data_IF_056800683161
#
_entry.id   IF_056800683161
#
_cell.length_a   1.000
_cell.length_b   1.000
_cell.length_c   1.000
_cell.angle_alpha   90.00
_cell.angle_beta   90.00
_cell.angle_gamma   90.00
#
_symmetry.space_group_name_H-M   'P 1'
#
loop_
_entity.id
_entity.type
_entity.pdbx_description
1 polymer ?
#
# COMPACT_ATOMS: atom_id res chain seq x y z
N UNK A 1 -22.94 17.58 16.19
CA UNK A 1 -23.09 16.14 16.14
C UNK A 1 -22.10 15.11 15.68
N UNK A 2 -20.48 15.35 15.93
CA UNK A 2 -19.42 14.27 15.67
C UNK A 2 -18.73 13.45 16.87
N UNK A 3 -19.27 12.43 17.41
CA UNK A 3 -18.74 11.80 18.50
C UNK A 3 -18.86 10.68 18.04
N UNK A 4 -17.71 10.28 16.70
CA UNK A 4 -17.62 8.99 16.33
C UNK A 4 -16.48 8.27 16.83
N UNK A 5 -15.58 8.99 17.59
CA UNK A 5 -14.33 8.38 18.52
C UNK A 5 -14.86 7.92 19.55
N UNK A 6 -15.74 8.33 20.42
CA UNK A 6 -16.01 7.83 21.95
C UNK A 6 -16.88 6.71 21.86
N UNK A 7 -17.46 6.29 20.89
CA UNK A 7 -18.33 4.82 20.25
C UNK A 7 -17.19 3.44 20.28
N UNK A 8 -16.00 3.92 20.00
CA UNK A 8 -14.83 2.88 19.71
C UNK A 8 -13.94 2.90 20.73
N UNK A 9 -14.48 3.73 21.80
CA UNK A 9 -13.56 3.22 23.56
C UNK A 9 -14.17 3.36 24.02
N UNK A 10 -15.75 3.60 24.03
CA UNK A 10 -16.69 3.05 24.90
C UNK A 10 -17.22 1.81 25.02
N UNK A 11 -17.05 0.85 25.88
CA UNK A 11 -17.93 -1.02 25.82
C UNK A 11 -19.15 -0.57 25.82
N UNK A 12 -19.88 -0.13 24.41
CA UNK A 12 -21.23 -0.60 24.43
C UNK A 12 -21.61 -1.90 23.82
N UNK A 13 -22.51 -2.71 23.89
CA UNK A 13 -22.92 -4.45 23.32
C UNK A 13 -23.05 -4.47 22.77
N UNK A 14 -22.46 -3.32 21.20
CA UNK A 14 -23.31 -4.10 19.96
C UNK A 14 -21.69 -4.55 19.51
N UNK A 15 -20.36 -4.54 19.68
CA UNK A 15 -18.78 -5.06 18.79
C UNK A 15 -18.59 -6.09 20.21
N UNK A 16 -18.58 -7.61 19.56
CA UNK A 16 -17.35 -8.93 20.42
C UNK A 16 -16.56 -7.61 21.08
N UNK A 17 -16.34 -8.00 22.13
CA UNK A 17 -15.10 -7.57 22.78
C UNK A 17 -13.93 -7.87 22.20
N UNK A 18 -13.73 -8.95 22.02
CA UNK A 18 -12.68 -9.77 21.53
C UNK A 18 -11.97 -9.48 20.03
N UNK A 19 -13.32 -8.75 19.24
CA UNK A 19 -12.50 -8.45 17.75
C UNK A 19 -11.87 -6.52 18.21
N UNK A 20 -12.56 -6.20 19.03
CA UNK A 20 -12.06 -5.30 19.16
C UNK A 20 -10.69 -5.05 19.49
N UNK A 21 -10.67 -5.63 20.70
CA UNK A 21 -9.02 -5.95 21.29
C UNK A 21 -8.19 -6.21 20.18
N UNK A 22 -8.65 -7.43 19.64
CA UNK A 22 -7.38 -8.30 18.71
C UNK A 22 -7.49 -6.56 17.42
N UNK A 23 -8.31 -6.21 16.71
CA UNK A 23 -8.20 -5.14 16.22
C UNK A 23 -6.72 -4.08 16.55
N UNK A 24 -7.28 -3.42 17.87
CA UNK A 24 -6.48 -2.56 18.32
C UNK A 24 -5.07 -2.61 18.70
N UNK A 25 -4.80 -4.23 18.90
CA UNK A 25 -3.61 -4.49 19.11
C UNK A 25 -3.06 -4.22 18.07
N UNK A 26 -3.51 -4.81 16.84
CA UNK A 26 -3.14 -5.39 15.69
C UNK A 26 -3.10 -3.43 15.06
N UNK A 27 -3.26 -3.09 15.09
CA UNK A 27 -3.22 -1.29 14.98
C UNK A 27 -1.92 -0.96 16.06
N UNK A 28 -1.96 -1.23 17.17
CA UNK A 28 -0.75 -0.90 17.56
C UNK A 28 0.78 -1.31 17.46
N UNK A 29 0.34 -2.74 16.80
CA UNK A 29 1.71 -3.43 16.30
C UNK A 29 1.67 -3.05 15.44
N UNK A 30 0.92 -2.35 14.23
CA UNK A 30 1.31 -1.84 13.27
C UNK A 30 2.13 -0.53 13.40
N UNK A 31 1.48 -0.05 14.38
CA UNK A 31 1.93 1.69 14.29
C UNK A 31 3.21 1.74 15.13
N UNK A 32 3.65 1.12 16.33
CA UNK A 32 4.29 0.93 17.14
C UNK A 32 5.52 -0.09 17.14
N UNK A 33 5.61 -1.13 15.72
CA UNK A 33 6.51 -2.25 15.85
C UNK A 33 6.45 -3.26 16.49
N UNK A 34 6.58 -4.53 16.17
CA UNK A 34 6.46 -6.00 16.88
C UNK A 34 5.61 -6.49 16.29
N UNK A 35 6.18 -6.79 14.67
CA UNK A 35 4.76 -7.57 14.08
C UNK A 35 4.44 -9.28 14.73
N UNK A 36 3.34 -9.49 14.53
CA UNK A 36 2.86 -10.91 15.22
C UNK A 36 4.26 -11.89 14.62
N UNK A 37 4.41 -12.78 14.73
CA UNK A 37 4.93 -14.01 14.55
C UNK A 37 4.86 -14.41 13.30
N UNK A 38 5.35 -15.28 12.61
CA UNK A 38 4.85 -15.96 11.10
C UNK A 38 3.85 -16.94 11.43
N UNK A 39 3.61 -17.58 12.68
CA UNK A 39 2.97 -18.60 12.97
C UNK A 39 1.30 -17.84 14.00
N UNK A 40 1.59 -16.37 13.83
CA UNK A 40 0.63 -15.84 14.50
C UNK A 40 -0.16 -14.34 14.03
N UNK A 41 -0.38 -14.94 12.69
CA UNK A 41 -1.09 -13.59 11.87
C UNK A 41 0.17 -12.38 11.22
N UNK A 42 1.20 -12.46 11.60
CA UNK A 42 1.93 -12.04 10.75
C UNK A 42 1.39 -11.04 9.40
N UNK A 43 1.33 -12.53 8.84
CA UNK A 43 0.51 -11.91 7.17
C UNK A 43 -0.39 -10.88 7.53
N UNK A 44 -1.92 -10.93 8.16
CA UNK A 44 -2.42 -9.83 8.41
C UNK A 44 -2.40 -8.70 8.99
N UNK A 45 -1.08 -8.69 10.18
CA UNK A 45 -0.94 -7.51 10.29
C UNK A 45 -0.09 -6.55 9.14
N UNK A 46 1.04 -7.21 8.36
CA UNK A 46 1.36 -6.90 6.72
C UNK A 46 0.12 -6.59 5.81
N UNK A 47 -1.01 -7.56 5.33
CA UNK A 47 -1.53 -7.00 4.56
C UNK A 47 -2.54 -5.61 5.13
N UNK A 48 -2.79 -5.33 6.01
CA UNK A 48 -3.38 -4.16 6.81
C UNK A 48 -2.62 -3.00 6.32
N UNK A 49 -1.49 -3.52 7.38
CA UNK A 49 0.10 -1.98 6.90
C UNK A 49 -0.34 -1.66 5.55
N UNK A 50 0.08 -2.42 4.62
CA UNK A 50 0.13 -2.02 3.12
C UNK A 50 -1.28 -1.47 2.67
N UNK A 51 -2.41 -2.27 3.50
CA UNK A 51 -3.78 -0.90 3.07
C UNK A 51 -3.87 0.58 3.12
N UNK A 52 -3.42 0.10 4.60
CA UNK A 52 -3.28 1.88 5.19
C UNK A 52 -2.24 2.96 4.45
N UNK A 53 -1.74 2.34 3.66
CA UNK A 53 -0.34 2.81 2.60
C UNK A 53 -1.53 3.72 1.42
N UNK A 54 -2.92 3.04 1.28
CA UNK A 54 -3.56 3.57 0.27
C UNK A 54 -4.79 4.58 1.03
N UNK A 55 -4.92 4.67 2.13
CA UNK A 55 -5.27 5.69 3.10
C UNK A 55 -4.75 6.96 3.25
N UNK A 56 -3.26 6.82 2.48
CA UNK A 56 -2.72 8.25 3.04
C UNK A 56 -2.86 9.61 2.47
N UNK A 57 -3.87 9.64 1.23
CA UNK A 57 -4.06 10.44 0.42
C UNK A 57 -5.54 11.08 0.96
N UNK A 58 -7.03 10.09 0.99
CA UNK A 58 -7.83 10.29 2.27
C UNK A 58 -7.60 10.80 3.35
N UNK A 59 -6.64 10.54 4.15
CA UNK A 59 -6.18 11.23 5.80
C UNK A 59 -6.54 12.42 4.89
N UNK A 60 -5.23 13.11 4.39
CA UNK A 60 -5.12 14.24 3.74
C UNK A 60 -6.37 15.12 3.28
N UNK A 61 -6.68 14.56 2.47
CA UNK A 61 -8.00 15.64 2.49
C UNK A 61 -9.31 15.57 3.21
N UNK A 62 -9.19 14.57 4.33
CA UNK A 62 -9.65 14.27 5.61
C UNK A 62 -9.34 15.65 6.35
N UNK A 63 -7.68 16.26 6.57
CA UNK A 63 -7.54 16.60 7.34
C UNK A 63 -8.07 17.97 6.70
N UNK A 64 -7.69 18.18 5.33
CA UNK A 64 -7.96 19.54 4.58
C UNK A 64 -9.44 20.14 4.98
N UNK A 65 -10.20 19.30 4.71
CA UNK A 65 -11.86 19.45 5.23
C UNK A 65 -12.04 19.89 6.40
N UNK A 66 -11.14 19.13 7.23
CA UNK A 66 -11.28 19.53 9.14
C UNK A 66 -11.01 20.82 9.32
N UNK A 67 -9.52 21.24 8.65
CA UNK A 67 -9.28 22.57 9.02
C UNK A 67 -9.81 23.76 8.44
N UNK A 68 -10.70 23.63 6.95
CA UNK A 68 -11.69 24.26 6.56
C UNK A 68 -12.31 24.61 7.29
N UNK A 69 -13.57 23.42 7.86
CA UNK A 69 -14.61 23.88 8.90
C UNK A 69 -14.13 24.51 10.09
N UNK A 70 -13.22 24.35 10.89
CA UNK A 70 -12.41 24.95 11.85
C UNK A 70 -12.27 26.59 11.43
N UNK A 71 -11.59 26.52 10.53
CA UNK A 71 -11.40 28.09 10.13
C UNK A 71 -12.39 28.39 9.54
N UNK A 72 -13.65 28.30 9.21
CA UNK A 72 -14.83 28.78 8.60
C UNK A 72 -14.52 29.05 7.60
N UNK A 73 -13.96 28.32 6.50
CA UNK A 73 -13.57 28.85 5.45
C UNK A 73 -14.30 28.75 4.18
N UNK A 74 -14.97 29.68 3.39
CA UNK A 74 -15.74 29.67 2.84
C UNK A 74 -14.85 28.54 1.18
N UNK A 75 -15.56 28.13 -0.05
CA UNK A 75 -15.22 27.33 -0.74
C UNK A 75 -14.54 27.97 -1.80
N UNK A 76 -14.02 29.03 -1.78
CA UNK A 76 -13.71 30.08 -2.66
C UNK A 76 -11.91 30.26 -2.83
N UNK A 77 -11.65 30.07 -1.66
CA UNK A 77 -10.26 29.85 -2.28
C UNK A 77 -9.47 28.57 -0.98
N UNK A 78 -9.34 27.11 -1.42
CA UNK A 78 -9.05 25.99 -0.81
C UNK A 78 -7.78 26.25 -0.76
N UNK A 79 -7.09 26.56 0.41
CA UNK A 79 -5.42 26.67 0.92
C UNK A 79 -5.40 25.03 0.68
N UNK A 80 -5.29 24.33 -0.35
CA UNK A 80 -4.93 22.94 0.30
C UNK A 80 -3.77 22.15 -0.23
N UNK A 81 -2.61 23.63 0.38
CA UNK A 81 -1.43 23.73 -0.05
C UNK A 81 -0.69 23.61 1.98
N UNK A 82 -0.96 23.29 2.50
CA UNK A 82 -0.11 23.18 3.93
C UNK A 82 0.93 22.23 3.60
N UNK A 83 2.19 22.90 3.54
CA UNK A 83 3.36 22.81 2.66
C UNK A 83 4.31 21.63 4.13
N UNK A 84 3.41 21.38 4.92
CA UNK A 84 4.11 20.56 6.19
C UNK A 84 3.33 19.20 6.36
N UNK A 85 1.88 19.49 6.90
CA UNK A 85 0.91 18.22 7.18
C UNK A 85 0.62 17.40 6.02
N UNK A 86 0.00 18.18 4.73
CA UNK A 86 -0.20 17.38 3.67
C UNK A 86 1.48 15.74 3.37
N UNK A 87 2.17 16.63 2.98
CA UNK A 87 3.28 15.79 2.83
C UNK A 87 3.63 14.73 3.85
N UNK A 88 3.70 14.98 5.25
CA UNK A 88 3.50 14.15 6.42
C UNK A 88 2.54 13.58 6.37
N UNK A 89 1.12 13.76 5.99
CA UNK A 89 0.33 12.56 6.08
C UNK A 89 0.36 11.63 5.27
N UNK A 90 1.05 11.92 3.96
CA UNK A 90 1.08 10.98 2.76
C UNK A 90 2.04 9.77 2.92
N UNK A 91 3.80 10.37 4.02
CA UNK A 91 4.31 9.80 4.36
C UNK A 91 4.65 9.36 5.36
N UNK A 92 3.53 8.88 6.18
CA UNK A 92 3.40 8.40 7.68
C UNK A 92 3.27 6.88 7.18
N UNK A 93 2.47 6.32 6.08
CA UNK A 93 2.05 5.20 6.33
C UNK A 93 3.34 4.22 5.47
N UNK A 94 4.15 5.09 4.75
CA UNK A 94 5.48 4.55 4.27
C UNK A 94 6.59 4.40 5.19
N UNK A 95 6.46 5.42 5.93
CA UNK A 95 7.80 5.47 7.50
C UNK A 95 7.38 4.21 8.18
N UNK A 96 6.31 3.74 8.42
CA UNK A 96 5.89 2.85 9.24
C UNK A 96 6.33 1.59 8.57
N UNK A 97 6.11 1.34 7.81
CA UNK A 97 6.38 0.22 6.44
C UNK A 97 7.77 0.14 6.45
N UNK A 98 8.86 1.36 6.24
CA UNK A 98 10.07 1.20 6.40
C UNK A 98 10.47 1.00 7.17
N UNK A 99 9.91 1.30 8.36
CA UNK A 99 10.75 0.98 10.11
C UNK A 99 10.40 -0.85 10.15
N UNK A 100 9.15 -1.51 9.67
CA UNK A 100 8.78 -2.64 10.30
C UNK A 100 9.62 -3.49 9.13
N UNK A 101 9.74 -3.29 7.92
CA UNK A 101 11.40 -3.83 7.44
C UNK A 101 12.23 -3.59 7.58
N UNK A 102 12.71 -2.72 7.96
CA UNK A 102 14.44 -2.80 9.12
C UNK A 102 14.40 -3.40 9.89
N UNK A 103 13.35 -3.48 10.81
CA UNK A 103 13.44 -4.45 11.91
C UNK A 103 13.31 -6.15 11.50
N UNK A 104 12.69 -5.90 11.21
CA UNK A 104 12.36 -7.66 10.14
C UNK A 104 13.64 -8.36 9.31
N UNK A 105 14.59 -7.08 9.29
CA UNK A 105 15.82 -7.91 8.19
C UNK A 105 15.34 -7.85 7.03
N UNK A 106 14.40 -7.21 6.27
CA UNK A 106 14.03 -7.24 4.83
C UNK A 106 14.45 -5.89 3.78
N UNK A 107 16.07 -6.04 4.01
CA UNK A 107 16.37 -4.49 3.31
C UNK A 107 15.77 -4.36 1.58
N UNK A 108 15.56 -5.07 0.86
CA UNK A 108 14.51 -4.77 -0.35
C UNK A 108 13.24 -4.74 -0.34
N UNK A 109 12.49 -4.91 0.48
CA UNK A 109 10.90 -4.51 0.84
C UNK A 109 11.27 -3.59 1.86
N UNK A 110 12.32 -2.92 2.35
CA UNK A 110 12.66 -1.59 2.99
C UNK A 110 12.45 -0.47 1.93
N UNK A 111 13.85 -0.92 0.66
CA UNK A 111 13.83 0.15 -0.12
C UNK A 111 12.52 0.40 -0.82
N UNK A 112 11.50 -0.58 -0.79
CA UNK A 112 10.50 -0.44 -1.67
C UNK A 112 9.58 0.73 -0.66
N UNK A 113 9.77 0.78 0.51
CA UNK A 113 9.02 1.84 0.78
C UNK A 113 9.89 3.46 0.82
N UNK A 114 11.04 2.96 0.46
CA UNK A 114 11.73 4.28 1.17
C UNK A 114 11.83 5.40 -0.34
N UNK A 115 11.69 4.21 -1.63
CA UNK A 115 11.18 5.15 -2.81
C UNK A 115 10.15 5.98 -3.02
N UNK A 116 9.63 6.00 -2.26
CA UNK A 116 8.16 7.08 -2.00
C UNK A 116 8.50 8.54 -1.30
N UNK A 117 9.97 8.31 -0.81
CA UNK A 117 9.78 9.62 0.23
C UNK A 117 11.10 10.82 -0.82
N UNK A 118 11.53 10.16 -1.59
CA UNK A 118 12.07 11.56 -2.86
C UNK A 118 10.37 12.10 -3.47
N UNK A 119 9.88 11.17 -4.12
CA UNK A 119 9.05 11.55 -4.89
C UNK A 119 7.71 12.37 -3.95
N UNK A 120 7.81 12.73 -3.11
CA UNK A 120 6.60 13.25 -1.47
C UNK A 120 7.11 14.52 -1.26
N UNK A 121 8.91 14.49 -1.39
CA UNK A 121 9.97 15.49 -1.04
C UNK A 121 10.01 16.75 -2.43
N UNK A 122 10.32 16.22 -3.18
CA UNK A 122 10.39 16.88 -4.83
C UNK A 122 9.09 17.08 -4.69
N UNK A 123 7.83 16.64 -4.67
CA UNK A 123 6.72 16.91 -5.03
C UNK A 123 6.12 18.51 -4.06
N UNK A 124 6.64 17.67 -2.90
CA UNK A 124 6.32 19.24 -1.84
C UNK A 124 7.24 20.65 -2.30
N UNK A 125 8.03 20.53 -2.88
CA UNK A 125 9.62 21.43 -3.07
C UNK A 125 8.85 21.83 -4.50
N UNK A 126 8.29 21.59 -5.32
CA UNK A 126 7.24 22.05 -6.59
C UNK A 126 6.33 22.77 -5.80
N UNK A 127 5.60 23.19 -5.54
CA UNK A 127 5.16 23.95 -4.89
C UNK A 127 4.94 25.00 -3.96
N UNK A 128 6.78 25.06 -4.02
CA UNK A 128 6.98 26.38 -3.45
C UNK A 128 7.95 27.62 -4.44
N UNK A 129 7.21 28.55 -4.10
CA UNK A 129 7.30 29.42 -5.11
C UNK A 129 8.75 29.80 -5.52
N UNK A 130 9.50 29.81 -4.11
CA UNK A 130 10.77 30.12 -4.10
C UNK A 130 12.10 29.49 -5.12
N UNK A 131 11.61 29.04 -5.86
CA UNK A 131 12.59 27.65 -6.59
C UNK A 131 13.26 28.08 -7.69
N UNK A 132 13.05 29.19 -8.59
CA UNK A 132 13.24 29.98 -9.04
C UNK A 132 14.00 29.33 -10.79
N UNK A 133 14.97 29.01 -10.87
CA UNK A 133 15.95 28.70 -11.62
C UNK A 133 16.14 26.74 -11.55
N UNK A 134 16.01 26.31 -10.38
CA UNK A 134 16.05 25.17 -9.89
C UNK A 134 14.67 23.94 -9.85
N UNK A 135 14.11 25.06 -10.29
CA UNK A 135 12.51 24.08 -10.93
C UNK A 135 12.21 23.44 -11.74
N UNK A 136 13.10 23.20 -13.29
CA UNK A 136 13.25 22.33 -13.85
C UNK A 136 13.90 21.45 -13.55
N UNK A 137 15.25 21.54 -13.01
CA UNK A 137 15.77 19.97 -12.56
C UNK A 137 14.75 19.12 -11.05
N UNK A 138 14.31 20.12 -10.38
CA UNK A 138 13.39 19.33 -9.17
C UNK A 138 11.89 18.38 -10.01
N UNK A 139 11.72 19.53 -11.31
CA UNK A 139 10.97 18.81 -11.43
C UNK A 139 11.02 16.97 -12.54
N UNK A 140 12.36 17.08 -13.07
CA UNK A 140 12.98 15.64 -13.70
C UNK A 140 13.51 14.86 -12.15
N UNK A 141 13.99 15.56 -11.45
CA UNK A 141 14.43 14.44 -10.19
C UNK A 141 13.31 14.05 -9.28
N UNK A 142 11.48 14.85 -9.65
CA UNK A 142 10.58 14.51 -9.39
C UNK A 142 9.74 13.10 -10.50
N UNK A 143 9.89 13.14 -11.18
CA UNK A 143 9.60 12.69 -12.39
C UNK A 143 10.38 10.73 -11.93
N UNK A 144 11.86 10.87 -12.01
CA UNK A 144 12.50 9.79 -11.78
C UNK A 144 11.95 9.34 -10.56
N UNK A 145 11.84 10.04 -9.57
CA UNK A 145 11.83 9.18 -7.91
C UNK A 145 10.37 8.83 -8.45
N UNK A 146 9.03 9.15 -9.07
CA UNK A 146 7.27 8.68 -9.28
C UNK A 146 8.50 7.75 -9.81
N UNK A 147 8.92 7.47 -11.16
CA UNK A 147 9.16 6.22 -11.97
C UNK A 147 9.78 4.90 -11.45
N UNK A 148 11.04 5.54 -10.41
CA UNK A 148 11.10 4.70 -9.18
C UNK A 148 10.66 3.74 -8.34
N UNK A 149 9.48 4.70 -7.87
CA UNK A 149 8.42 4.35 -6.59
C UNK A 149 7.48 3.28 -7.56
N UNK A 150 7.06 3.61 -8.73
CA UNK A 150 6.11 2.78 -9.15
C UNK A 150 6.76 1.27 -9.86
N UNK A 151 7.91 1.96 -10.48
CA UNK A 151 8.27 0.42 -11.22
C UNK A 151 9.21 -0.49 -9.96
N UNK A 152 9.67 0.16 -9.27
CA UNK A 152 10.11 -1.34 -8.08
C UNK A 152 9.25 -1.85 -7.36
N UNK A 153 7.76 -0.44 -7.14
CA UNK A 153 6.83 -1.12 -6.18
C UNK A 153 5.99 -1.86 -7.17
N UNK A 154 5.94 -2.22 -8.73
CA UNK A 154 5.14 -2.68 -9.62
C UNK A 154 5.82 -4.12 -9.75
N UNK A 155 7.29 -3.90 -9.76
CA UNK A 155 7.90 -5.60 -9.63
C UNK A 155 7.78 -5.95 -8.27
N UNK A 156 7.71 -5.78 -7.29
CA UNK A 156 7.36 -6.04 -6.04
C UNK A 156 5.98 -6.75 -5.88
N UNK A 157 4.73 -6.02 -6.60
CA UNK A 157 3.56 -6.45 -6.33
C UNK A 157 3.67 -8.11 -7.42
N UNK A 158 4.31 -7.66 -8.92
CA UNK A 158 4.37 -9.08 -9.40
C UNK A 158 5.11 -10.43 -9.05
N UNK A 159 6.60 -10.31 -8.39
CA UNK A 159 7.19 -11.22 -8.43
C UNK A 159 7.32 -11.65 -6.97
N UNK A 160 6.94 -10.68 -5.86
CA UNK A 160 7.28 -10.93 -4.55
C UNK A 160 5.78 -11.15 -3.72
N UNK A 161 4.55 -10.19 -4.37
CA UNK A 161 3.73 -10.50 -3.40
C UNK A 161 2.57 -11.34 -4.45
N UNK A 162 3.02 -11.42 -5.49
CA UNK A 162 1.94 -12.55 -6.05
C UNK A 162 2.69 -13.76 -6.64
N UNK A 163 4.05 -14.12 -6.73
CA UNK A 163 4.66 -15.14 -6.81
C UNK A 163 4.65 -15.47 -8.43
N UNK A 164 4.78 -14.12 -9.22
CA UNK A 164 4.55 -14.54 -10.66
C UNK A 164 6.36 -14.65 -11.19
N UNK A 165 6.88 -15.00 -12.59
CA UNK A 165 7.57 -15.27 -13.07
C UNK A 165 8.02 -14.23 -13.99
N UNK A 166 7.15 -13.31 -14.33
CA UNK A 166 6.78 -12.57 -15.62
C UNK A 166 8.10 -11.77 -15.57
N UNK A 167 8.71 -11.35 -14.48
CA UNK A 167 9.56 -10.18 -14.13
C UNK A 167 10.74 -11.11 -13.50
N UNK A 168 11.07 -12.39 -13.77
CA UNK A 168 12.23 -13.14 -13.28
C UNK A 168 12.21 -14.10 -14.28
N UNK A 169 13.81 -14.59 -13.91
CA UNK A 169 14.56 -16.12 -15.02
C UNK A 169 12.91 -16.91 -14.62
N UNK A 170 12.22 -17.81 -15.74
CA UNK A 170 11.43 -18.64 -15.52
C UNK A 170 12.56 -19.55 -14.93
N UNK A 171 11.96 -20.64 -14.03
CA UNK A 171 12.56 -21.94 -13.12
C UNK A 171 11.22 -22.56 -13.23
N UNK A 172 12.18 -23.57 -14.28
CA UNK A 172 10.90 -24.25 -14.65
C UNK A 172 10.06 -24.68 -16.08
N UNK A 173 9.56 -25.73 -15.94
CA UNK A 173 8.34 -25.97 -17.38
C UNK A 173 7.50 -25.08 -17.82
N UNK A 174 7.10 -24.17 -17.20
CA UNK A 174 5.81 -23.19 -17.21
C UNK A 174 6.72 -21.45 -18.29
N UNK A 175 6.53 -21.63 -19.20
CA UNK A 175 7.20 -20.37 -20.15
C UNK A 175 6.42 -18.91 -19.99
N UNK A 176 5.66 -18.74 -19.84
CA UNK A 176 4.17 -18.01 -19.46
C UNK A 176 4.58 -16.65 -18.71
N UNK A 177 5.82 -16.87 -17.62
CA UNK A 177 5.86 -15.42 -16.86
C UNK A 177 4.73 -16.14 -15.60
N UNK A 178 3.94 -16.90 -15.69
CA UNK A 178 3.13 -17.41 -14.80
C UNK A 178 3.40 -18.86 -13.73
N UNK A 179 2.88 -19.03 -12.32
CA UNK A 179 3.14 -19.87 -11.71
C UNK A 179 2.43 -20.89 -11.47
N UNK A 180 2.65 -22.22 -10.99
CA UNK A 180 1.88 -23.54 -11.71
C UNK A 180 0.67 -23.58 -11.23
N UNK A 181 0.76 -23.37 -10.27
CA UNK A 181 -0.28 -23.75 -9.00
C UNK A 181 -1.40 -22.55 -9.06
N UNK A 182 -2.49 -22.02 -9.56
CA UNK A 182 -3.36 -21.00 -9.39
C UNK A 182 -4.71 -21.71 -9.61
N UNK A 183 -5.71 -20.63 -8.60
CA UNK A 183 -6.42 -21.19 -8.51
C UNK A 183 -7.67 -20.11 -9.18
N UNK A 184 -7.28 -18.73 -10.68
CA UNK A 184 -7.75 -18.39 -11.46
C UNK A 184 -7.77 -18.47 -12.59
N UNK A 185 -8.37 -17.95 -13.79
CA UNK A 185 -7.54 -18.29 -14.94
C UNK A 185 -6.74 -17.05 -15.48
N UNK A 186 -5.80 -17.92 -16.25
CA UNK A 186 -4.74 -16.81 -16.83
C UNK A 186 -4.98 -15.36 -16.90
N UNK A 187 -5.89 -15.25 -18.20
CA UNK A 187 -6.66 -14.07 -18.36
C UNK A 187 -6.82 -12.87 -16.96
N UNK A 188 -7.17 -13.71 -15.92
CA UNK A 188 -7.40 -12.81 -14.55
C UNK A 188 -6.00 -11.89 -13.70
N UNK A 189 -4.89 -12.75 -14.36
CA UNK A 189 -3.42 -13.06 -13.90
C UNK A 189 -3.16 -11.80 -14.82
N UNK A 190 -3.18 -12.07 -15.98
CA UNK A 190 -2.57 -11.04 -16.50
C UNK A 190 -3.07 -9.50 -16.74
N UNK A 191 -4.89 -9.32 -16.73
CA UNK A 191 -5.55 -8.45 -16.32
C UNK A 191 -5.18 -7.66 -15.18
N UNK A 192 -5.08 -8.19 -14.58
CA UNK A 192 -4.36 -7.85 -13.32
C UNK A 192 -3.23 -7.27 -12.97
N UNK A 193 -2.23 -7.79 -13.60
CA UNK A 193 -0.72 -7.25 -14.11
C UNK A 193 -0.97 -5.68 -14.81
N UNK A 194 -1.76 -6.28 -15.60
CA UNK A 194 -1.88 -4.44 -16.14
C UNK A 194 -2.73 -3.81 -15.57
N UNK A 195 -3.88 -3.89 -15.04
CA UNK A 195 -4.46 -2.68 -14.13
C UNK A 195 -3.54 -2.52 -12.94
N UNK A 196 -2.71 -3.30 -12.42
CA UNK A 196 -1.64 -2.75 -11.42
C UNK A 196 -0.71 -1.82 -11.96
N UNK A 197 -0.29 -2.09 -13.23
CA UNK A 197 0.64 -1.42 -13.57
C UNK A 197 0.20 -0.16 -13.95
N UNK A 198 -0.74 0.40 -15.00
CA UNK A 198 -1.91 1.45 -14.92
C UNK A 198 -2.26 2.26 -13.52
N UNK A 199 -2.80 1.36 -12.29
CA UNK A 199 -3.17 2.44 -11.75
C UNK A 199 -2.08 2.76 -10.76
N UNK A 200 -1.14 2.35 -10.64
CA UNK A 200 0.47 2.69 -9.75
C UNK A 200 0.89 3.54 -10.47
N UNK A 201 1.12 4.20 -12.06
CA UNK A 201 1.19 5.51 -12.22
C UNK A 201 0.23 6.26 -11.96
N UNK A 202 -1.28 5.94 -11.90
CA UNK A 202 -2.38 6.94 -11.54
C UNK A 202 -1.72 7.28 -9.79
N UNK A 203 -0.98 6.59 -8.57
CA UNK A 203 -0.69 7.09 -7.94
C UNK A 203 0.46 8.15 -8.07
N UNK A 204 1.42 8.03 -8.84
CA UNK A 204 2.00 9.07 -9.37
C UNK A 204 1.39 10.80 -9.67
N UNK A 205 0.36 10.49 -10.53
CA UNK A 205 -0.64 11.28 -10.86
C UNK A 205 -1.02 12.58 -9.38
N UNK A 206 -1.32 11.72 -8.13
CA UNK A 206 -1.91 12.07 -7.02
C UNK A 206 -0.61 12.50 -6.44
N UNK A 207 0.69 12.79 -6.71
CA UNK A 207 1.84 13.84 -6.56
C UNK A 207 2.07 14.85 -7.58
N UNK A 208 1.72 15.07 -8.45
CA UNK A 208 1.71 15.88 -9.61
C UNK A 208 1.30 17.09 -9.15
N UNK A 209 2.28 18.16 -8.96
CA UNK A 209 1.90 19.59 -8.64
C UNK A 209 1.10 20.10 -9.93
N UNK A 210 1.41 19.99 -11.19
CA UNK A 210 1.08 20.34 -12.09
C UNK A 210 -0.22 19.80 -12.91
N UNK A 211 -0.66 19.11 -12.00
CA UNK A 211 -2.27 18.48 -11.94
C UNK A 211 -3.08 18.95 -11.17
N UNK A 212 -2.73 20.26 -10.65
CA UNK A 212 -3.81 20.86 -9.98
C UNK A 212 -5.06 20.93 -10.56
N UNK A 213 -5.34 21.41 -11.80
CA UNK A 213 -6.27 21.68 -12.77
C UNK A 213 -7.10 20.31 -12.84
N UNK A 214 -6.44 18.93 -12.67
CA UNK A 214 -7.39 18.34 -12.82
C UNK A 214 -7.89 17.54 -10.82
N UNK A 215 -7.52 18.33 -10.43
CA UNK A 215 -8.56 18.42 -9.01
C UNK A 215 -9.45 19.07 -8.88
N UNK A 216 -9.15 20.22 -9.85
CA UNK A 216 -10.36 21.49 -9.92
C UNK A 216 -11.31 21.25 -10.87
N UNK A 217 -11.25 19.50 -11.21
CA UNK A 217 -12.29 19.03 -11.97
C UNK A 217 -13.16 17.97 -10.98
N UNK A 218 -14.62 19.09 -10.67
CA UNK A 218 -15.03 18.13 -9.26
C UNK A 218 -15.51 16.48 -9.20
N UNK A 219 -15.00 15.94 -8.48
CA UNK A 219 -14.87 14.25 -8.05
C UNK A 219 -13.49 13.51 -8.86
N UNK A 220 -12.68 14.64 -9.32
CA UNK A 220 -11.45 14.25 -9.73
C UNK A 220 -10.22 13.11 -9.19
N UNK A 221 -10.23 13.70 -7.92
CA UNK A 221 -9.70 13.16 -6.49
C UNK A 221 -10.14 11.90 -6.22
N UNK A 222 -11.89 12.39 -6.22
CA UNK A 222 -12.75 10.73 -5.43
C UNK A 222 -12.19 9.79 -6.30
N UNK A 223 -12.72 9.81 -7.69
CA UNK A 223 -12.01 9.04 -8.54
C UNK A 223 -10.94 8.35 -8.56
N UNK A 224 -9.57 9.40 -8.40
CA UNK A 224 -8.16 8.29 -8.25
C UNK A 224 -8.25 7.85 -6.67
N UNK A 225 -8.49 8.23 -6.11
CA UNK A 225 -9.12 6.93 -4.04
C UNK A 225 -9.91 5.96 -4.47
N UNK A 226 -10.96 5.64 -5.28
CA UNK A 226 -11.74 4.59 -5.56
C UNK A 226 -10.94 3.98 -6.20
N UNK A 227 -10.38 4.58 -7.24
CA UNK A 227 -9.05 3.48 -8.38
C UNK A 227 -8.57 2.91 -7.10
N UNK A 228 -8.04 3.55 -6.68
CA UNK A 228 -6.91 3.14 -5.60
C UNK A 228 -7.34 2.17 -4.51
N UNK A 229 -8.49 1.90 -3.88
CA UNK A 229 -8.88 1.18 -3.52
C UNK A 229 -9.47 0.27 -4.17
N UNK A 230 -10.04 -0.06 -5.54
CA UNK A 230 -10.07 -1.44 -6.44
C UNK A 230 -8.86 -1.94 -6.56
N UNK A 231 -7.77 -0.84 -7.00
CA UNK A 231 -6.13 -2.10 -7.14
C UNK A 231 -5.93 -2.51 -5.97
N UNK A 232 -6.10 -1.72 -5.00
CA UNK A 232 -5.99 -2.39 -3.46
C UNK A 232 -5.97 -3.68 -3.38
N UNK A 233 -7.87 -3.94 -3.36
CA UNK A 233 -8.80 -4.61 -3.44
C UNK A 233 -8.42 -6.11 -4.25
N UNK A 234 -7.75 -5.82 -5.26
CA UNK A 234 -7.63 -6.59 -6.59
C UNK A 234 -6.39 -7.52 -5.62
N UNK A 235 -5.22 -6.64 -5.29
CA UNK A 235 -4.30 -6.72 -4.88
C UNK A 235 -4.11 -7.66 -3.72
N UNK A 236 -5.26 -7.21 -2.88
CA UNK A 236 -5.26 -8.06 -1.84
C UNK A 236 -5.66 -9.64 -2.10
N UNK A 237 -6.83 -9.98 -2.91
CA UNK A 237 -7.52 -11.62 -3.29
C UNK A 237 -6.15 -12.19 -4.08
N UNK A 238 -5.21 -11.43 -4.95
CA UNK A 238 -4.07 -12.40 -5.31
C UNK A 238 -2.67 -12.78 -3.84
N UNK A 239 -2.69 -11.60 -3.30
CA UNK A 239 -2.22 -12.00 -2.38
C UNK A 239 -2.29 -12.71 -0.84
N UNK A 240 -3.27 -13.04 -1.01
CA UNK A 240 -4.49 -13.79 0.08
C UNK A 240 -4.09 -15.20 -0.91
N UNK A 241 -4.47 -15.41 -2.31
CA UNK A 241 -4.19 -16.69 -2.92
C UNK A 241 -2.83 -17.25 -3.07
N UNK A 242 -1.92 -16.37 -3.23
CA UNK A 242 -0.89 -16.47 -3.11
C UNK A 242 0.17 -17.70 -1.70
N UNK A 243 -0.44 -17.07 -0.32
CA UNK A 243 -0.19 -17.50 0.31
C UNK A 243 -0.83 -18.59 0.59
N UNK A 244 -2.00 -18.54 0.37
CA UNK A 244 -3.04 -19.84 0.76
C UNK A 244 -1.93 -20.92 -0.35
N UNK A 245 -1.87 -20.67 -1.41
CA UNK A 245 -0.79 -21.64 -2.23
C UNK A 245 0.48 -22.07 -1.47
N UNK A 246 0.81 -21.54 -1.12
CA UNK A 246 1.90 -21.12 -0.33
C UNK A 246 1.94 -22.21 1.27
N UNK A 247 0.93 -21.96 1.90
CA UNK A 247 0.76 -22.82 2.99
C UNK A 247 0.42 -23.79 2.65
N UNK A 248 -0.44 -24.56 2.15
CA UNK A 248 -0.62 -25.61 1.12
C UNK A 248 0.04 -26.97 0.75
N UNK A 249 0.79 -25.75 -0.22
CA UNK A 249 2.61 -26.77 -0.27
C UNK A 249 3.31 -27.54 0.63
N UNK A 250 3.55 -26.09 1.60
CA UNK A 250 4.18 -26.24 2.69
C UNK A 250 3.81 -27.43 3.63
N UNK A 251 2.35 -27.66 4.15
CA UNK A 251 1.84 -28.72 4.36
C UNK A 251 1.90 -30.17 4.16
N UNK A 252 1.30 -30.18 2.72
CA UNK A 252 1.66 -31.14 1.64
C UNK A 252 3.25 -31.83 1.31
N UNK A 253 3.87 -30.94 1.83
CA UNK A 253 5.53 -31.61 1.88
C UNK A 253 5.97 -31.65 2.98
N UNK A 254 5.24 -31.43 4.11
CA UNK A 254 5.77 -31.64 5.45
C UNK A 254 5.12 -33.53 5.87
N UNK A 255 3.74 -33.18 4.73
CA UNK A 255 2.90 -34.61 5.52
C UNK A 255 3.41 -35.88 4.52
N UNK A 256 4.14 -35.60 3.38
CA UNK A 256 4.77 -36.35 2.83
C UNK A 256 6.24 -36.68 3.05
N UNK A 257 7.06 -35.86 3.68
CA UNK A 257 8.13 -36.57 4.69
C UNK A 257 7.68 -37.35 6.14
N UNK A 258 6.55 -37.09 6.41
CA UNK A 258 6.02 -38.26 6.84
C UNK A 258 5.38 -39.25 6.88
N UNK A 259 5.24 -39.63 5.96
CA UNK A 259 4.85 -40.82 4.70
C UNK A 259 5.13 -42.39 5.58
N UNK A 260 4.83 -43.21 5.09
CA UNK A 260 4.65 -44.34 6.42
C UNK A 260 6.44 -44.75 6.30
N UNK A 261 6.94 -45.01 7.65
CA UNK A 261 7.79 -45.99 7.44
C UNK A 261 6.96 -47.28 8.23
N UNK A 262 6.44 -47.84 6.74
CA UNK A 262 6.04 -49.49 6.97
C UNK A 262 6.76 -49.76 7.53
N UNK A 263 6.26 -50.44 8.85
CA UNK A 263 7.68 -51.37 9.71
C UNK A 263 7.66 -53.09 8.57
N UNK A 264 8.76 -52.91 8.09
CA UNK A 264 9.42 -54.48 7.67
C UNK A 264 9.43 -54.66 8.50
N UNK A 265 8.98 -55.98 9.16
CA UNK A 265 8.87 -57.29 10.13
C UNK A 265 8.91 -58.13 8.93
#
# INVERSE_FOLDING_TARGET
MFAVPHRFLYPTSFWPAAGRSRFLATFRRIALGGLARSEDGKFGDVLLADALTSYARPLSELYIALTMMWRRQGTDSVDRSSMVAVPLLLAVPFAIRLRQCITDNQPYNALKYATAFPAILFSTLLRAESLGAWRGLIGYLWILAALTNALYSFYWDVTCDWDLTLLTRPVGDHPYGLRAKRNFPDTAYYSMIALDLVLRFAWAFKLSPHLEHFYDIEGGIFILELLEVVRRFLWVYFRVETEWVRTKHSSDVLLGDVGPKLDED
#
